data_IF_312910644274
#
_entry.id   IF_312910644274
#
_cell.length_a   1.000
_cell.length_b   1.000
_cell.length_c   1.000
_cell.angle_alpha   90.00
_cell.angle_beta   90.00
_cell.angle_gamma   90.00
#
_symmetry.space_group_name_H-M   'P 1'
#
loop_
_entity.id
_entity.type
_entity.pdbx_description
1 polymer ?
#
# COMPACT_ATOMS: atom_id res chain seq x y z
N UNK A 1 10.68 -33.61 -40.98
CA UNK A 1 9.86 -32.76 -39.92
C UNK A 1 9.00 -33.43 -39.55
N UNK A 2 8.96 -33.95 -38.62
CA UNK A 2 7.92 -35.18 -37.75
C UNK A 2 6.51 -33.86 -37.30
N UNK A 3 5.57 -34.59 -38.31
CA UNK A 3 4.19 -34.16 -38.40
C UNK A 3 3.51 -33.98 -36.46
N UNK A 4 2.81 -32.56 -36.20
CA UNK A 4 2.63 -32.23 -35.15
C UNK A 4 1.58 -32.92 -34.95
N UNK A 5 1.18 -33.53 -33.58
CA UNK A 5 0.17 -34.81 -32.85
C UNK A 5 -1.35 -33.16 -33.35
N UNK A 6 -2.09 -34.46 -34.18
CA UNK A 6 -3.72 -33.75 -34.12
C UNK A 6 -4.05 -33.19 -33.25
N UNK A 7 -3.74 -33.43 -31.82
CA UNK A 7 -4.70 -32.98 -30.51
C UNK A 7 -4.18 -31.43 -29.90
N UNK A 8 -2.91 -30.97 -31.20
CA UNK A 8 -2.21 -29.88 -30.57
C UNK A 8 -2.81 -28.96 -31.26
N UNK A 9 -2.86 -29.39 -32.69
CA UNK A 9 -4.05 -28.51 -33.76
C UNK A 9 -5.45 -28.13 -33.67
N UNK A 10 -5.53 -28.79 -32.94
CA UNK A 10 -6.94 -29.06 -32.71
C UNK A 10 -7.14 -28.39 -31.41
N UNK A 11 -6.67 -28.13 -30.44
CA UNK A 11 -6.00 -27.24 -29.54
C UNK A 11 -5.40 -25.97 -29.80
N UNK A 12 -4.80 -25.12 -30.33
CA UNK A 12 -4.33 -24.33 -30.94
C UNK A 12 -6.04 -23.57 -31.76
N UNK A 13 -6.57 -24.25 -32.43
CA UNK A 13 -7.34 -23.83 -33.16
C UNK A 13 -8.49 -23.33 -32.15
N UNK A 14 -9.26 -24.51 -31.26
CA UNK A 14 -10.10 -24.04 -30.20
C UNK A 14 -10.15 -22.54 -29.24
N UNK A 15 -8.01 -22.26 -29.09
CA UNK A 15 -8.17 -21.41 -28.57
C UNK A 15 -8.24 -20.09 -29.43
N UNK A 16 -7.72 -20.02 -30.84
CA UNK A 16 -8.02 -19.23 -32.00
C UNK A 16 -9.71 -18.85 -31.91
N UNK A 17 -10.60 -19.93 -31.78
CA UNK A 17 -12.05 -19.84 -31.76
C UNK A 17 -12.48 -19.16 -31.20
N UNK A 18 -12.08 -19.26 -29.25
CA UNK A 18 -11.95 -18.91 -28.24
C UNK A 18 -11.83 -17.34 -28.20
N UNK A 19 -10.72 -16.98 -28.47
CA UNK A 19 -9.95 -15.50 -28.47
C UNK A 19 -11.23 -14.60 -29.57
N UNK A 20 -11.72 -15.15 -30.64
CA UNK A 20 -11.99 -14.77 -31.76
C UNK A 20 -13.72 -14.48 -31.22
N UNK A 21 -14.40 -15.20 -30.96
CA UNK A 21 -15.69 -15.06 -30.37
C UNK A 21 -15.96 -14.00 -29.39
N UNK A 22 -15.09 -13.52 -28.41
CA UNK A 22 -15.00 -12.84 -27.22
C UNK A 22 -14.79 -11.32 -27.64
N UNK A 23 -14.78 -10.61 -26.72
CA UNK A 23 -14.35 -9.11 -26.91
C UNK A 23 -12.86 -9.28 -26.46
N UNK A 24 -12.94 -9.59 -25.20
CA UNK A 24 -11.81 -10.17 -24.26
C UNK A 24 -10.81 -10.58 -24.22
N UNK A 25 -9.50 -10.96 -24.36
CA UNK A 25 -8.73 -11.99 -24.32
C UNK A 25 -7.58 -11.56 -23.17
N UNK A 26 -7.70 -12.40 -21.87
CA UNK A 26 -6.37 -11.82 -20.95
C UNK A 26 -5.54 -13.23 -20.86
N UNK A 27 -4.03 -12.74 -20.38
CA UNK A 27 -3.57 -13.95 -19.94
C UNK A 27 -3.26 -13.61 -18.85
N UNK A 28 -3.20 -14.53 -17.49
CA UNK A 28 -2.90 -14.68 -16.07
C UNK A 28 -1.92 -15.94 -16.16
N UNK A 29 -1.23 -16.14 -14.89
CA UNK A 29 -0.33 -16.51 -14.42
C UNK A 29 -0.93 -17.21 -13.56
N UNK A 30 -0.80 -19.08 -13.70
CA UNK A 30 -1.25 -20.14 -12.89
C UNK A 30 -0.50 -20.39 -11.67
N UNK A 31 0.76 -19.86 -11.31
CA UNK A 31 2.17 -20.12 -10.69
C UNK A 31 1.73 -20.14 -8.93
N UNK A 32 1.76 -21.16 -8.72
CA UNK A 32 1.71 -21.43 -7.33
C UNK A 32 0.36 -21.94 -7.03
N UNK A 33 -0.49 -22.20 -7.61
CA UNK A 33 -2.00 -22.52 -7.43
C UNK A 33 -2.17 -24.12 -7.21
N UNK A 34 -3.17 -24.21 -6.43
CA UNK A 34 -3.06 -25.80 -6.09
C UNK A 34 -4.69 -25.67 -6.78
N UNK A 35 -4.49 -27.08 -7.09
CA UNK A 35 -5.90 -27.49 -7.99
C UNK A 35 -6.90 -27.12 -7.58
N UNK A 36 -7.28 -27.37 -5.98
CA UNK A 36 -8.48 -27.19 -5.47
C UNK A 36 -8.90 -25.59 -5.18
N UNK A 37 -7.63 -24.60 -5.32
CA UNK A 37 -7.80 -23.60 -5.27
C UNK A 37 -8.33 -22.87 -6.88
N UNK A 38 -7.80 -23.39 -7.72
CA UNK A 38 -7.44 -23.31 -9.19
C UNK A 38 -9.25 -23.67 -9.15
N UNK A 39 -9.84 -24.86 -8.55
CA UNK A 39 -11.24 -25.22 -8.85
C UNK A 39 -12.09 -24.25 -8.17
N UNK A 40 -12.06 -23.45 -7.00
CA UNK A 40 -12.95 -22.55 -6.55
C UNK A 40 -13.04 -21.10 -7.31
N UNK A 41 -11.77 -20.88 -7.96
CA UNK A 41 -11.26 -19.71 -8.97
C UNK A 41 -11.95 -19.78 -9.83
N UNK A 42 -12.24 -21.14 -10.70
CA UNK A 42 -12.96 -21.35 -12.15
C UNK A 42 -14.69 -21.50 -11.75
N UNK A 43 -14.28 -21.68 -10.73
CA UNK A 43 -16.31 -21.83 -10.66
C UNK A 43 -16.82 -20.92 -10.21
N UNK A 44 -16.26 -19.97 -9.40
CA UNK A 44 -16.48 -18.46 -9.00
C UNK A 44 -16.43 -17.54 -10.07
N UNK A 45 -15.93 -17.66 -11.37
CA UNK A 45 -15.64 -16.85 -12.79
C UNK A 45 -16.27 -17.71 -13.81
N UNK A 46 -16.90 -18.65 -13.45
CA UNK A 46 -17.83 -19.74 -14.72
C UNK A 46 -18.59 -18.92 -15.61
N UNK A 47 -19.46 -18.11 -14.76
CA UNK A 47 -20.58 -17.34 -15.58
C UNK A 47 -19.92 -16.26 -16.33
N UNK A 48 -18.73 -15.36 -15.86
CA UNK A 48 -18.51 -14.05 -16.51
C UNK A 48 -17.42 -14.49 -17.33
N UNK A 49 -16.81 -15.67 -17.66
CA UNK A 49 -15.48 -15.81 -18.17
C UNK A 49 -15.15 -17.30 -18.19
N UNK A 50 -14.46 -17.77 -19.30
CA UNK A 50 -13.89 -19.02 -19.65
C UNK A 50 -12.20 -18.88 -19.28
N UNK A 51 -11.80 -19.98 -18.15
CA UNK A 51 -10.53 -20.43 -18.02
C UNK A 51 -9.99 -21.61 -18.96
N UNK A 52 -8.98 -21.01 -19.62
CA UNK A 52 -8.16 -22.30 -20.33
C UNK A 52 -6.55 -22.51 -20.29
N UNK A 53 -6.60 -23.13 -19.50
CA UNK A 53 -5.02 -23.56 -19.08
C UNK A 53 -4.07 -24.14 -20.31
N UNK A 54 -3.03 -23.49 -21.00
CA UNK A 54 -2.78 -24.00 -22.32
C UNK A 54 -0.98 -23.95 -22.40
N UNK A 55 -0.47 -24.36 -22.77
CA UNK A 55 1.01 -24.51 -22.89
C UNK A 55 1.44 -22.84 -23.44
N UNK A 56 1.86 -22.09 -23.11
CA UNK A 56 2.68 -20.86 -23.25
C UNK A 56 3.17 -20.94 -24.90
N UNK A 57 3.87 -21.81 -25.51
CA UNK A 57 4.04 -22.25 -26.81
C UNK A 57 2.78 -22.38 -27.71
N UNK A 58 1.95 -22.91 -27.47
CA UNK A 58 0.57 -23.35 -27.70
C UNK A 58 -0.14 -21.93 -27.82
N UNK A 59 -0.28 -21.35 -26.97
CA UNK A 59 -0.76 -19.85 -26.70
C UNK A 59 -0.62 -18.81 -27.71
N UNK A 60 1.35 -18.70 -27.56
CA UNK A 60 1.74 -17.72 -28.83
C UNK A 60 1.08 -17.91 -30.20
N UNK A 61 1.28 -19.19 -30.26
CA UNK A 61 0.72 -19.59 -31.98
C UNK A 61 -0.71 -19.49 -31.72
N UNK A 62 -1.36 -19.29 -31.12
CA UNK A 62 -3.06 -19.38 -31.51
C UNK A 62 -2.99 -17.98 -31.66
N UNK A 63 -2.31 -17.05 -30.65
CA UNK A 63 -2.54 -15.40 -30.88
C UNK A 63 -1.94 -15.02 -32.10
N UNK A 64 -0.64 -15.65 -32.47
CA UNK A 64 -0.04 -15.16 -34.17
C UNK A 64 -0.82 -15.83 -35.16
N UNK A 65 -1.79 -16.68 -34.93
CA UNK A 65 -2.39 -17.23 -36.10
C UNK A 65 -4.45 -16.35 -36.02
N UNK A 66 -4.28 -15.43 -34.91
CA UNK A 66 -5.70 -14.95 -35.01
C UNK A 66 -5.16 -13.35 -36.03
N UNK A 67 -6.28 -13.44 -35.99
CA UNK A 67 -6.55 -12.22 -37.66
C UNK A 67 -6.78 -11.02 -36.47
N UNK A 68 -6.56 -10.73 -35.47
CA UNK A 68 -7.27 -9.23 -34.34
C UNK A 68 -6.54 -8.26 -34.45
N UNK A 69 -6.67 -7.25 -34.58
CA UNK A 69 -5.83 -5.95 -34.87
C UNK A 69 -4.77 -6.09 -33.40
N UNK A 70 -3.31 -5.62 -33.83
CA UNK A 70 -2.43 -5.53 -32.77
C UNK A 70 -2.42 -6.34 -31.85
N UNK A 71 -3.13 -7.98 -31.63
CA UNK A 71 -2.93 -8.93 -30.78
C UNK A 71 -1.98 -9.08 -30.55
N UNK A 72 -0.99 -9.82 -31.68
CA UNK A 72 0.74 -9.80 -31.79
C UNK A 72 1.13 -9.76 -30.36
N UNK A 73 1.20 -8.27 -29.80
CA UNK A 73 2.13 -7.59 -29.30
C UNK A 73 1.61 -8.77 -27.77
N UNK A 74 0.56 -9.50 -27.39
CA UNK A 74 0.23 -10.39 -25.83
C UNK A 74 1.21 -11.07 -26.09
N UNK A 75 1.39 -11.98 -27.15
CA UNK A 75 2.48 -13.02 -27.11
C UNK A 75 4.04 -12.80 -26.18
N UNK A 76 4.28 -11.83 -25.91
CA UNK A 76 5.17 -11.05 -25.16
C UNK A 76 4.65 -11.44 -23.94
N UNK A 77 3.30 -11.69 -23.55
CA UNK A 77 3.02 -11.69 -21.55
C UNK A 77 3.09 -13.67 -21.51
N UNK A 78 2.65 -14.31 -22.66
CA UNK A 78 2.60 -15.38 -22.43
C UNK A 78 3.60 -16.22 -21.96
N UNK A 79 4.68 -15.88 -20.85
CA UNK A 79 5.33 -16.82 -20.37
C UNK A 79 5.80 -17.39 -19.11
N UNK A 80 5.76 -18.80 -18.76
CA UNK A 80 5.66 -19.77 -18.07
C UNK A 80 4.63 -21.09 -18.19
N UNK A 81 4.03 -20.54 -16.71
CA UNK A 81 2.43 -21.29 -16.44
C UNK A 81 1.52 -20.44 -16.76
N UNK A 82 0.63 -20.46 -17.61
CA UNK A 82 -0.36 -19.71 -18.25
C UNK A 82 -1.43 -19.91 -18.59
N UNK A 83 -2.93 -19.33 -18.32
CA UNK A 83 -3.92 -19.71 -18.76
C UNK A 83 -4.73 -18.72 -19.68
N UNK A 84 -5.47 -18.83 -20.80
CA UNK A 84 -6.16 -17.67 -21.64
C UNK A 84 -7.35 -17.63 -20.17
N UNK A 85 -7.96 -16.47 -20.21
CA UNK A 85 -9.20 -16.13 -19.79
C UNK A 85 -10.10 -15.28 -21.11
N UNK A 86 -10.78 -15.97 -21.36
CA UNK A 86 -11.84 -14.73 -22.59
C UNK A 86 -13.24 -14.43 -22.13
N UNK A 87 -13.92 -13.07 -22.05
CA UNK A 87 -14.63 -12.90 -21.60
C UNK A 87 -15.02 -11.54 -22.38
N UNK A 88 -16.57 -11.19 -22.49
CA UNK A 88 -17.36 -10.50 -22.84
C UNK A 88 -17.26 -8.77 -21.58
N UNK A 89 -16.93 -9.20 -20.76
CA UNK A 89 -16.89 -8.03 -19.42
C UNK A 89 -15.34 -7.36 -19.62
N UNK A 90 -15.29 -6.05 -19.18
CA UNK A 90 -13.92 -5.22 -19.53
C UNK A 90 -13.34 -5.88 -18.98
N UNK A 91 -11.79 -5.51 -19.35
CA UNK A 91 -10.50 -5.80 -18.86
C UNK A 91 -10.47 -5.57 -17.11
N UNK A 92 -10.84 -4.37 -16.67
CA UNK A 92 -11.00 -3.96 -15.22
C UNK A 92 -11.71 -4.65 -14.08
N UNK A 93 -12.59 -4.92 -14.86
CA UNK A 93 -13.87 -5.77 -14.10
C UNK A 93 -13.36 -7.17 -13.81
N UNK A 94 -12.86 -8.13 -14.97
CA UNK A 94 -12.05 -9.21 -14.33
C UNK A 94 -10.70 -8.88 -13.99
N UNK A 95 -9.55 -8.01 -13.61
CA UNK A 95 -8.70 -7.94 -12.77
C UNK A 95 -9.22 -7.55 -11.32
N UNK A 96 -10.31 -6.86 -11.02
CA UNK A 96 -10.81 -6.80 -10.21
C UNK A 96 -11.54 -8.06 -9.51
N UNK A 97 -12.46 -8.59 -9.99
CA UNK A 97 -13.20 -10.41 -9.78
C UNK A 97 -11.65 -11.37 -9.43
N UNK A 98 -10.35 -11.10 -10.42
CA UNK A 98 -9.39 -12.52 -10.29
C UNK A 98 -8.88 -11.69 -8.89
N UNK A 99 -8.57 -10.49 -8.27
CA UNK A 99 -7.80 -9.89 -7.08
C UNK A 99 -8.71 -10.21 -6.35
N UNK A 100 -10.15 -10.01 -5.76
CA UNK A 100 -11.24 -10.23 -4.70
C UNK A 100 -11.10 -11.95 -4.79
N UNK A 101 -10.97 -12.66 -6.05
CA UNK A 101 -11.03 -13.83 -5.91
C UNK A 101 -9.49 -14.95 -5.03
N UNK A 102 -8.62 -13.99 -5.02
CA UNK A 102 -7.54 -14.33 -4.08
C UNK A 102 -7.48 -14.91 -2.74
N UNK A 103 -6.92 -16.23 -2.29
CA UNK A 103 -6.87 -16.53 -1.01
C UNK A 103 -5.90 -16.43 -0.34
N UNK A 104 -5.54 -15.90 0.86
CA UNK A 104 -4.27 -16.40 1.51
C UNK A 104 -4.12 -18.17 1.63
N UNK A 105 -2.94 -18.66 1.86
CA UNK A 105 -2.51 -19.73 1.57
C UNK A 105 -1.39 -20.04 2.21
N UNK A 106 -1.46 -21.56 3.03
CA UNK A 106 0.34 -21.52 3.82
C UNK A 106 1.32 -22.08 2.93
N UNK A 107 2.28 -21.79 3.34
CA UNK A 107 3.63 -21.43 2.87
C UNK A 107 4.38 -23.00 3.18
N UNK A 108 4.58 -23.44 2.00
CA UNK A 108 5.63 -24.80 2.09
C UNK A 108 7.11 -25.11 2.46
N UNK A 109 7.67 -23.85 2.60
CA UNK A 109 9.14 -23.83 2.67
C UNK A 109 9.57 -23.47 1.00
N UNK A 110 11.10 -22.69 1.08
CA UNK A 110 11.56 -22.57 0.04
C UNK A 110 11.09 -21.15 -1.07
N UNK A 111 9.50 -20.78 -0.74
CA UNK A 111 9.19 -19.86 -1.23
C UNK A 111 9.54 -18.22 -0.60
N UNK A 112 9.34 -17.31 -1.43
CA UNK A 112 9.74 -16.02 -1.51
C UNK A 112 8.58 -14.88 -0.67
N UNK A 113 9.07 -14.91 0.49
CA UNK A 113 7.89 -13.98 0.74
C UNK A 113 8.06 -12.36 0.02
N UNK A 114 6.53 -12.17 -0.23
CA UNK A 114 5.73 -11.25 -1.36
C UNK A 114 5.22 -9.66 -0.39
N UNK A 115 5.30 -9.81 1.25
CA UNK A 115 5.53 -8.71 1.67
C UNK A 115 6.01 -9.15 3.28
N UNK A 116 6.57 -8.32 4.34
CA UNK A 116 7.00 -8.32 5.54
C UNK A 116 5.70 -8.90 6.52
N UNK A 117 6.77 -10.00 7.01
CA UNK A 117 5.45 -11.23 7.83
C UNK A 117 5.87 -11.06 9.33
N UNK A 118 4.72 -9.95 9.67
CA UNK A 118 4.88 -10.04 11.09
C UNK A 118 3.93 -10.86 11.94
N UNK A 119 4.50 -10.84 13.08
CA UNK A 119 3.87 -11.42 14.10
C UNK A 119 3.54 -10.88 15.45
N UNK A 120 2.49 -10.62 15.59
CA UNK A 120 2.19 -9.61 16.81
C UNK A 120 2.01 -10.97 18.05
N UNK A 121 2.48 -10.20 19.41
CA UNK A 121 1.74 -11.01 20.55
C UNK A 121 0.59 -11.47 20.48
N UNK A 122 0.35 -13.04 20.66
CA UNK A 122 -0.55 -13.74 20.75
C UNK A 122 -0.76 -14.91 21.96
N UNK A 123 -1.67 -15.07 22.36
CA UNK A 123 -1.64 -16.23 22.93
C UNK A 123 -1.91 -17.26 21.99
N UNK A 124 -1.63 -18.22 22.05
CA UNK A 124 -1.67 -19.66 21.55
C UNK A 124 -2.43 -20.13 22.04
N UNK A 125 -3.10 -21.62 21.44
CA UNK A 125 -3.98 -22.71 22.26
C UNK A 125 -2.82 -23.64 22.74
N UNK A 126 -1.82 -23.92 21.94
CA UNK A 126 -1.03 -25.36 22.30
C UNK A 126 -0.64 -24.96 23.76
N UNK A 127 -0.62 -26.61 24.25
CA UNK A 127 -0.12 -26.81 24.90
C UNK A 127 1.73 -26.67 25.21
N UNK A 128 2.13 -26.71 26.66
CA UNK A 128 3.60 -26.78 26.81
C UNK A 128 3.98 -28.08 26.14
N UNK A 129 5.04 -28.16 25.63
CA UNK A 129 5.55 -29.05 24.68
C UNK A 129 6.62 -28.91 23.91
N UNK A 130 6.89 -30.06 23.13
CA UNK A 130 8.40 -29.74 22.06
C UNK A 130 7.70 -28.68 20.69
N UNK A 131 6.82 -28.01 20.65
CA UNK A 131 5.68 -26.79 20.33
C UNK A 131 7.04 -25.64 20.71
N UNK A 132 7.24 -25.83 21.71
CA UNK A 132 7.49 -23.99 22.36
C UNK A 132 9.31 -24.33 21.93
N UNK A 133 10.07 -25.20 21.70
CA UNK A 133 10.81 -25.40 21.39
C UNK A 133 11.13 -24.93 19.73
N UNK A 134 10.40 -25.51 19.01
CA UNK A 134 9.91 -25.38 17.27
C UNK A 134 9.82 -23.99 17.40
N UNK A 135 8.85 -23.13 18.08
CA UNK A 135 8.72 -21.60 17.99
C UNK A 135 9.98 -20.94 18.12
N UNK A 136 10.95 -21.04 19.34
CA UNK A 136 12.36 -20.59 19.68
C UNK A 136 13.50 -21.48 18.45
N UNK A 137 13.12 -22.25 18.40
CA UNK A 137 14.38 -22.44 16.78
C UNK A 137 13.93 -21.63 15.33
N UNK A 138 12.58 -21.16 15.23
CA UNK A 138 12.05 -20.59 14.07
C UNK A 138 12.49 -19.07 14.35
N UNK A 139 12.86 -18.62 15.40
CA UNK A 139 13.09 -17.47 15.89
C UNK A 139 11.47 -16.70 16.61
N UNK A 140 11.11 -17.09 17.07
CA UNK A 140 9.97 -16.26 18.08
C UNK A 140 10.57 -16.37 19.67
N UNK A 141 10.17 -15.32 19.81
CA UNK A 141 10.07 -15.05 21.51
C UNK A 141 8.81 -15.75 21.95
N UNK A 142 8.83 -16.85 21.98
CA UNK A 142 7.98 -17.71 22.89
C UNK A 142 7.53 -17.92 24.45
N UNK A 143 7.08 -18.01 24.86
CA UNK A 143 6.93 -18.65 26.69
C UNK A 143 5.99 -19.34 27.14
N UNK A 144 5.78 -19.83 28.23
CA UNK A 144 5.07 -20.40 28.90
C UNK A 144 4.26 -19.67 29.39
N UNK A 145 2.63 -19.42 29.64
CA UNK A 145 2.05 -18.44 30.40
C UNK A 145 0.45 -18.89 30.80
N UNK A 146 0.37 -19.31 32.05
CA UNK A 146 -0.75 -20.12 32.38
C UNK A 146 -1.44 -21.57 31.40
N UNK A 147 -0.01 -22.56 31.51
CA UNK A 147 0.06 -23.53 30.90
C UNK A 147 -0.39 -23.41 28.86
N UNK A 148 -0.30 -22.73 28.54
CA UNK A 148 -0.02 -22.05 26.62
C UNK A 148 0.54 -21.51 26.36
N UNK A 149 1.13 -21.51 25.80
CA UNK A 149 2.71 -20.74 25.02
C UNK A 149 2.22 -19.49 24.49
N UNK A 150 3.03 -18.68 24.63
CA UNK A 150 2.63 -16.82 24.36
C UNK A 150 3.41 -16.69 23.82
N UNK A 151 3.32 -15.99 22.99
CA UNK A 151 4.25 -14.97 21.60
C UNK A 151 4.49 -13.56 22.88
N UNK A 152 5.79 -13.14 22.92
CA UNK A 152 5.88 -11.52 23.93
C UNK A 152 6.08 -10.83 23.38
N UNK A 153 6.28 -10.61 21.93
CA UNK A 153 6.84 -9.59 21.35
C UNK A 153 6.15 -9.60 20.09
N UNK A 154 6.11 -8.25 19.73
CA UNK A 154 6.03 -8.49 17.92
C UNK A 154 7.51 -8.71 17.20
N UNK A 155 7.39 -8.94 16.42
CA UNK A 155 8.72 -9.65 15.88
C UNK A 155 8.48 -10.07 13.94
N UNK A 156 9.30 -9.11 13.17
CA UNK A 156 9.30 -9.14 11.67
C UNK A 156 9.81 -11.11 11.34
N UNK A 157 8.99 -11.92 11.35
CA UNK A 157 9.10 -13.17 11.12
C UNK A 157 10.33 -13.67 9.80
N UNK A 158 10.02 -12.88 9.13
CA UNK A 158 10.54 -13.11 7.29
C UNK A 158 9.77 -11.22 6.66
N UNK A 159 11.26 -10.99 6.20
CA UNK A 159 11.40 -9.43 5.48
C UNK A 159 10.75 -10.18 3.94
N UNK A 160 10.37 -8.83 3.38
CA UNK A 160 9.86 -8.92 1.74
C UNK A 160 11.08 -9.68 1.11
N UNK A 161 10.82 -10.23 0.06
CA UNK A 161 12.32 -10.82 -0.63
C UNK A 161 12.78 -12.32 -0.28
N UNK A 162 12.63 -12.25 1.50
CA UNK A 162 13.39 -13.30 1.64
C UNK A 162 13.04 -14.74 1.87
N UNK A 163 13.57 -15.80 1.90
CA UNK A 163 13.00 -16.95 1.70
C UNK A 163 12.48 -17.70 3.05
N UNK A 164 11.25 -17.91 2.99
CA UNK A 164 10.66 -18.86 3.87
C UNK A 164 11.14 -20.00 4.24
N UNK A 165 11.88 -20.63 4.69
CA UNK A 165 12.32 -21.69 5.95
C UNK A 165 11.23 -22.70 5.78
N UNK A 166 11.50 -24.14 5.86
CA UNK A 166 10.67 -24.81 6.52
C UNK A 166 9.97 -25.19 7.92
N UNK A 167 11.37 -24.61 8.66
CA UNK A 167 11.02 -24.50 9.70
C UNK A 167 9.85 -23.20 10.03
N UNK A 168 9.86 -22.12 9.67
CA UNK A 168 9.40 -20.71 9.75
C UNK A 168 7.80 -21.21 9.14
N UNK A 169 7.52 -21.69 8.39
CA UNK A 169 6.93 -21.80 7.39
C UNK A 169 5.83 -23.11 8.15
N UNK A 170 6.41 -23.70 9.03
CA UNK A 170 5.94 -25.10 9.84
C UNK A 170 4.72 -23.94 10.85
N UNK A 171 5.90 -23.06 12.02
CA UNK A 171 5.17 -22.27 12.70
C UNK A 171 3.80 -20.78 11.74
N UNK A 172 4.42 -20.75 10.92
CA UNK A 172 3.18 -19.58 10.85
C UNK A 172 1.63 -20.43 9.91
N UNK A 173 2.12 -21.82 9.27
CA UNK A 173 1.01 -22.81 9.30
C UNK A 173 0.04 -23.31 10.53
N UNK A 174 1.03 -23.34 11.86
CA UNK A 174 0.85 -23.58 12.91
C UNK A 174 -0.12 -22.34 13.88
N UNK A 175 0.02 -21.06 13.38
CA UNK A 175 -0.41 -19.70 13.94
C UNK A 175 -1.41 -19.25 13.28
N UNK A 176 -1.97 -19.98 11.83
CA UNK A 176 -3.23 -19.92 11.14
C UNK A 176 -2.49 -18.52 10.28
N UNK A 177 -0.89 -18.43 10.18
CA UNK A 177 -0.90 -16.94 9.37
C UNK A 177 -0.48 -17.32 7.79
N UNK A 178 -1.19 -16.84 7.11
CA UNK A 178 -0.75 -17.42 5.69
C UNK A 178 -0.53 -16.08 4.56
N UNK A 179 0.84 -16.12 4.44
CA UNK A 179 1.72 -14.90 3.99
C UNK A 179 1.42 -14.80 2.71
N UNK A 180 1.12 -16.63 1.83
CA UNK A 180 1.41 -16.12 0.30
C UNK A 180 -0.40 -16.05 -0.41
N UNK A 181 -0.34 -15.47 -1.32
CA UNK A 181 -1.38 -15.07 -1.50
C UNK A 181 -1.78 -15.93 -3.05
N UNK A 182 -3.05 -17.16 -3.03
CA UNK A 182 -2.82 -17.91 -3.47
C UNK A 182 -4.09 -17.29 -4.89
N UNK A 183 -3.61 -16.89 -6.10
CA UNK A 183 -4.68 -16.65 -6.99
C UNK A 183 -4.30 -16.35 -8.38
N UNK A 184 -5.19 -16.16 -9.13
CA UNK A 184 -4.62 -15.75 -10.68
C UNK A 184 -4.01 -14.63 -10.87
N UNK A 185 -3.11 -14.16 -11.24
CA UNK A 185 -2.24 -13.26 -11.27
C UNK A 185 -2.74 -12.60 -13.13
N UNK A 186 -2.88 -11.73 -12.97
CA UNK A 186 -3.32 -10.76 -14.89
C UNK A 186 -2.12 -10.55 -15.36
N UNK A 187 -1.40 -10.74 -15.93
CA UNK A 187 -0.06 -10.19 -16.51
C UNK A 187 -0.62 -9.32 -17.50
N UNK A 188 -1.31 -9.53 -18.37
CA UNK A 188 -1.80 -8.53 -19.68
C UNK A 188 -3.69 -9.05 -19.96
N UNK A 189 -3.76 -8.12 -20.52
CA UNK A 189 -5.31 -8.19 -21.27
C UNK A 189 -5.76 -7.35 -22.49
N UNK A 190 -6.28 -7.89 -23.57
CA UNK A 190 -6.47 -7.27 -24.84
C UNK A 190 -8.08 -7.21 -24.74
N UNK A 191 -7.94 -5.77 -25.41
CA UNK A 191 -9.52 -5.10 -25.66
C UNK A 191 -9.32 -4.41 -27.20
N UNK A 192 -10.19 -4.41 -28.04
CA UNK A 192 -10.28 -3.97 -29.32
C UNK A 192 -8.97 -3.16 -30.17
N UNK A 193 -8.05 -3.66 -29.37
CA UNK A 193 -6.51 -3.35 -30.19
C UNK A 193 -5.85 -2.80 -29.23
N UNK A 194 -6.05 -2.56 -28.26
CA UNK A 194 -5.31 -2.46 -26.77
C UNK A 194 -4.86 -3.19 -26.00
N UNK A 195 -3.75 -3.32 -25.27
CA UNK A 195 -3.22 -4.08 -24.22
C UNK A 195 -3.14 -3.20 -22.79
N UNK A 196 -3.43 -3.89 -21.91
CA UNK A 196 -3.53 -3.54 -20.57
C UNK A 196 -2.64 -3.98 -19.91
N UNK A 197 -1.69 -3.89 -19.20
CA UNK A 197 -0.51 -4.56 -18.94
C UNK A 197 -1.55 -4.77 -16.86
N UNK A 198 -0.81 -4.79 -15.64
CA UNK A 198 -1.79 -5.00 -14.85
C UNK A 198 -1.43 -3.93 -14.10
N UNK A 199 0.00 -3.23 -14.08
CA UNK A 199 0.35 -2.01 -13.73
C UNK A 199 -0.98 -0.71 -14.22
N UNK A 200 -1.25 -0.48 -15.25
CA UNK A 200 -2.72 -0.01 -15.81
C UNK A 200 -3.88 -0.65 -15.01
N UNK A 201 -4.19 -1.59 -15.26
CA UNK A 201 -5.59 -2.05 -14.29
C UNK A 201 -5.30 -2.38 -12.73
N UNK A 202 -4.56 -2.42 -12.47
CA UNK A 202 -4.50 -2.19 -10.76
C UNK A 202 -4.79 -0.66 -10.02
N UNK A 203 -4.84 0.32 -10.67
CA UNK A 203 -4.96 1.62 -10.66
C UNK A 203 -6.11 1.36 -9.72
N UNK A 204 -6.94 1.88 -8.70
CA UNK A 204 -7.88 2.06 -8.39
C UNK A 204 -8.39 3.66 -8.38
N UNK A 205 -9.83 3.39 -8.51
CA UNK A 205 -10.66 5.07 -8.65
C UNK A 205 -10.47 6.26 -7.74
N UNK A 206 -10.19 5.50 -6.60
CA UNK A 206 -9.98 6.06 -5.51
C UNK A 206 -8.26 7.17 -6.00
N UNK A 207 -7.39 6.36 -6.36
CA UNK A 207 -6.17 6.68 -6.83
C UNK A 207 -6.63 8.16 -8.00
N UNK A 208 -7.47 7.50 -8.81
CA UNK A 208 -7.48 8.54 -10.41
C UNK A 208 -8.16 9.67 -9.69
N UNK A 209 -9.66 9.96 -8.87
CA UNK A 209 -9.60 11.07 -8.14
C UNK A 209 -8.98 11.89 -7.39
N UNK A 210 -7.88 11.30 -6.62
CA UNK A 210 -6.69 11.88 -6.00
C UNK A 210 -6.10 12.73 -6.64
N UNK A 211 -5.43 11.58 -8.05
CA UNK A 211 -4.66 12.37 -8.82
C UNK A 211 -4.92 13.21 -9.68
N UNK A 212 -6.63 13.38 -9.85
CA UNK A 212 -7.40 14.34 -10.73
C UNK A 212 -7.55 15.54 -9.67
N UNK A 213 -7.10 15.19 -9.02
CA UNK A 213 -7.82 16.42 -8.16
C UNK A 213 -6.31 17.30 -7.63
N UNK A 214 -5.52 16.90 -7.16
CA UNK A 214 -4.45 17.15 -7.29
C UNK A 214 -3.41 17.93 -8.30
N UNK A 215 -3.90 17.49 -9.83
CA UNK A 215 -3.34 18.01 -10.69
C UNK A 215 -4.86 19.46 -10.78
N UNK A 216 -6.01 18.98 -10.65
CA UNK A 216 -6.96 20.35 -10.58
C UNK A 216 -5.86 21.47 -9.58
N UNK A 217 -5.38 21.14 -8.56
CA UNK A 217 -4.96 21.72 -7.86
C UNK A 217 -3.81 22.84 -8.16
N UNK A 218 -2.75 21.90 -8.57
CA UNK A 218 -1.48 22.05 -9.43
C UNK A 218 -1.68 23.40 -10.93
N UNK A 219 -2.66 22.93 -11.86
CA UNK A 219 -3.11 23.97 -12.51
C UNK A 219 -3.47 24.93 -12.02
N UNK A 220 -4.62 25.20 -11.16
CA UNK A 220 -4.87 26.42 -10.47
C UNK A 220 -3.53 26.79 -9.83
N UNK A 221 -3.03 26.51 -9.16
CA UNK A 221 -1.76 27.07 -8.46
C UNK A 221 -1.06 27.94 -10.07
N UNK A 222 -0.28 26.72 -10.65
CA UNK A 222 0.10 27.48 -11.90
C UNK A 222 -0.72 28.75 -12.63
N UNK A 223 -1.78 28.70 -12.42
CA UNK A 223 -2.64 29.66 -13.10
C UNK A 223 -2.77 30.86 -12.38
N UNK A 224 -3.01 30.76 -11.21
CA UNK A 224 -2.88 31.95 -10.45
C UNK A 224 -1.29 33.05 -10.45
N UNK A 225 -0.15 32.12 -10.76
CA UNK A 225 0.88 32.58 -10.31
C UNK A 225 1.64 33.04 -12.07
N UNK A 226 1.29 32.48 -12.80
CA UNK A 226 1.13 32.79 -14.53
C UNK A 226 0.13 33.85 -14.63
N UNK A 227 -0.85 34.59 -13.75
CA UNK A 227 -1.98 35.68 -13.97
C UNK A 227 -2.83 35.07 -14.97
N UNK A 228 -2.95 34.34 -15.01
CA UNK A 228 -4.19 33.58 -15.96
C UNK A 228 -5.26 33.60 -15.67
N UNK A 229 -5.84 34.77 -16.10
CA UNK A 229 -7.26 35.18 -15.48
C UNK A 229 -8.30 34.22 -16.18
N UNK A 230 -9.06 33.75 -15.30
CA UNK A 230 -10.02 32.99 -15.84
C UNK A 230 -11.41 33.00 -14.55
N UNK A 231 -12.63 32.95 -14.50
CA UNK A 231 -13.32 32.95 -13.74
C UNK A 231 -13.39 31.74 -12.33
N UNK A 232 -13.00 31.16 -12.61
CA UNK A 232 -12.70 29.41 -11.71
C UNK A 232 -11.39 30.61 -10.61
N UNK A 233 -10.85 31.00 -10.92
CA UNK A 233 -9.42 31.18 -10.04
C UNK A 233 -9.36 32.77 -9.33
N UNK A 234 -9.95 34.05 -9.81
CA UNK A 234 -10.36 35.65 -9.61
C UNK A 234 -10.69 35.30 -8.24
N UNK A 235 -11.78 34.49 -7.72
CA UNK A 235 -11.72 34.95 -5.95
C UNK A 235 -10.48 34.15 -5.24
N UNK A 236 -9.88 33.31 -5.39
CA UNK A 236 -8.40 33.25 -5.06
C UNK A 236 -6.99 34.12 -5.23
N UNK A 237 -7.70 34.80 -6.94
CA UNK A 237 -6.18 35.46 -6.86
C UNK A 237 -6.73 37.05 -6.54
N UNK A 238 -7.97 37.36 -5.92
CA UNK A 238 -8.17 38.72 -5.19
C UNK A 238 -7.69 38.29 -3.92
N UNK A 239 -8.21 37.09 -3.17
CA UNK A 239 -7.68 36.46 -1.79
C UNK A 239 -6.26 36.65 -1.58
N UNK A 240 -5.30 36.28 -2.86
CA UNK A 240 -3.48 36.20 -2.61
C UNK A 240 -3.40 37.63 -2.48
N UNK A 241 -4.02 38.41 -3.32
CA UNK A 241 -3.24 39.99 -3.69
C UNK A 241 -4.01 40.90 -2.50
N UNK A 242 -5.06 40.48 -1.44
CA UNK A 242 -5.22 41.27 -0.52
C UNK A 242 -4.34 40.79 0.60
N UNK A 243 -4.24 39.14 0.98
CA UNK A 243 -2.84 39.08 1.73
C UNK A 243 -1.48 39.70 1.48
N UNK A 244 -1.19 39.48 -0.03
CA UNK A 244 0.21 40.19 -0.06
C UNK A 244 0.31 41.61 0.44
N UNK A 245 -0.90 42.40 0.14
CA UNK A 245 -1.04 43.54 0.22
C UNK A 245 -1.15 44.23 2.03
N UNK A 246 -1.93 42.92 2.24
CA UNK A 246 -1.80 43.53 4.25
C UNK A 246 -0.16 42.90 4.41
N UNK A 247 0.57 41.89 3.91
CA UNK A 247 1.54 41.44 4.54
C UNK A 247 3.02 42.54 4.32
N UNK A 248 2.24 43.41 2.75
CA UNK A 248 3.40 44.53 2.72
C UNK A 248 3.23 45.38 3.49
N UNK A 249 2.00 46.12 3.91
CA UNK A 249 1.66 46.89 4.79
C UNK A 249 2.44 46.88 6.31
N UNK A 250 2.21 45.78 7.00
CA UNK A 250 2.76 44.75 7.88
C UNK A 250 4.34 45.39 8.16
N UNK A 251 4.89 44.98 7.05
CA UNK A 251 6.31 45.24 7.12
C UNK A 251 6.93 46.71 6.73
N UNK A 252 6.16 46.96 6.13
CA UNK A 252 6.70 48.84 5.28
C UNK A 252 6.19 49.46 6.78
N UNK A 253 5.31 48.84 8.08
CA UNK A 253 4.21 49.18 9.02
C UNK A 253 3.71 50.77 9.01
N UNK A 254 2.74 50.53 7.45
CA UNK A 254 1.22 51.12 7.44
C UNK A 254 0.40 50.59 8.09
N UNK A 255 0.23 51.66 8.61
CA UNK A 255 -1.03 51.46 9.87
C UNK A 255 -2.18 51.76 9.10
N UNK A 256 -3.72 51.00 9.18
CA UNK A 256 -4.72 51.79 8.08
C UNK A 256 -5.95 51.50 9.37
N UNK A 257 -7.06 51.72 9.65
CA UNK A 257 -7.94 51.16 10.22
C UNK A 257 -8.64 49.90 10.11
N UNK A 258 -7.83 49.07 9.06
CA UNK A 258 -8.48 48.15 8.59
C UNK A 258 -7.24 47.06 9.09
N UNK A 259 -6.17 47.18 9.46
CA UNK A 259 -4.92 46.37 9.78
C UNK A 259 -4.43 46.78 11.13
N UNK A 260 -4.89 47.88 11.83
CA UNK A 260 -4.79 48.35 13.48
C UNK A 260 -4.79 46.94 14.44
N UNK A 261 -5.63 46.28 14.25
CA UNK A 261 -5.85 44.91 15.16
C UNK A 261 -4.79 43.51 14.61
N UNK A 262 -4.12 44.18 13.94
CA UNK A 262 -2.98 43.12 13.02
C UNK A 262 -1.78 43.69 13.52
N UNK A 263 -1.54 44.83 13.62
CA UNK A 263 -0.44 44.80 14.55
C UNK A 263 -0.56 45.36 16.08
N UNK A 264 -1.78 45.59 16.34
CA UNK A 264 -1.90 45.00 17.92
C UNK A 264 -1.58 43.46 18.51
N UNK A 265 -2.42 42.95 17.49
CA UNK A 265 -1.12 41.59 17.86
C UNK A 265 -0.15 40.87 17.46
N UNK A 266 0.63 41.30 16.43
CA UNK A 266 2.11 41.39 16.72
C UNK A 266 2.73 42.04 17.35
N UNK A 267 2.03 43.00 18.12
CA UNK A 267 3.02 43.89 19.11
C UNK A 267 2.64 42.90 20.07
N UNK A 268 1.38 42.14 20.92
CA UNK A 268 1.07 41.80 22.20
C UNK A 268 2.51 40.36 21.64
N UNK A 269 2.39 39.63 20.45
CA UNK A 269 3.47 38.51 20.52
C UNK A 269 4.60 38.88 20.52
N UNK A 270 5.39 40.08 20.11
CA UNK A 270 6.51 40.35 19.74
C UNK A 270 7.22 40.45 21.47
N UNK A 271 6.30 41.45 21.93
CA UNK A 271 6.68 41.86 23.88
C UNK A 271 6.35 40.14 24.65
N UNK A 272 5.90 39.49 24.47
CA UNK A 272 5.64 38.24 25.21
C UNK A 272 6.59 37.66 24.96
N UNK A 273 7.35 37.23 22.98
CA UNK A 273 8.74 36.55 23.09
C UNK A 273 9.92 37.62 23.53
N UNK A 274 9.93 38.71 23.92
CA UNK A 274 10.89 39.25 24.40
C UNK A 274 10.75 39.30 25.93
N UNK A 275 9.70 39.05 26.90
CA UNK A 275 9.25 38.44 28.15
C UNK A 275 10.14 36.72 28.29
N UNK A 276 9.37 36.38 27.17
CA UNK A 276 10.03 34.93 27.55
C UNK A 276 11.77 34.89 27.67
N UNK A 277 12.28 35.65 26.57
CA UNK A 277 14.05 35.63 25.96
C UNK A 277 14.66 36.46 27.51
N UNK A 278 13.76 37.46 27.89
CA UNK A 278 14.21 38.21 29.36
C UNK A 278 14.13 37.40 30.58
N UNK A 279 12.98 36.25 31.00
CA UNK A 279 13.23 35.79 31.58
C UNK A 279 14.31 34.37 31.91
N UNK A 280 14.32 33.77 30.25
CA UNK A 280 15.47 33.05 29.76
C UNK A 280 16.84 33.08 30.37
N UNK A 281 17.43 34.36 30.08
CA UNK A 281 18.55 35.18 30.21
C UNK A 281 18.47 35.26 32.13
N UNK A 282 17.26 35.75 32.55
CA UNK A 282 17.48 36.16 33.87
C UNK A 282 17.68 34.72 34.68
N UNK A 283 17.49 33.84 34.19
CA UNK A 283 17.65 32.32 34.93
C UNK A 283 19.14 31.92 34.39
N UNK A 284 19.81 32.77 33.59
CA UNK A 284 21.25 31.81 33.18
C UNK A 284 21.97 33.06 34.18
N UNK A 285 22.06 34.32 34.49
CA UNK A 285 22.34 35.49 35.48
C UNK A 285 22.80 35.05 37.08
N UNK A 286 22.05 34.22 37.33
CA UNK A 286 22.29 33.92 38.82
C UNK A 286 23.07 32.44 39.43
N UNK A 287 23.97 32.54 38.98
CA UNK A 287 24.35 31.28 39.30
C UNK A 287 26.15 31.94 39.67
N UNK A 288 26.85 32.74 39.79
CA UNK A 288 28.24 32.91 40.37
C UNK A 288 28.10 33.58 41.94
N UNK A 289 27.37 33.40 42.49
CA UNK A 289 27.71 33.88 44.18
C UNK A 289 26.94 33.39 45.09
N UNK A 290 26.96 32.29 45.79
CA UNK A 290 27.05 31.95 47.19
C UNK A 290 26.21 30.42 47.20
N UNK A 291 27.13 29.01 47.60
CA UNK A 291 27.08 28.68 47.95
C UNK A 291 27.94 27.63 47.60
N UNK A 292 28.99 27.58 48.81
CA UNK A 292 29.68 26.83 49.42
C UNK A 292 29.24 26.24 50.70
N UNK A 293 28.85 25.19 51.48
CA UNK A 293 28.82 25.12 52.71
C UNK A 293 27.34 24.82 52.84
N UNK A 294 26.46 23.93 52.61
CA UNK A 294 26.37 23.24 53.59
C UNK A 294 25.45 21.50 53.20
N UNK A 295 25.85 20.34 53.34
CA UNK A 295 25.00 19.29 53.00
C UNK A 295 23.92 18.59 53.62
N UNK A 296 23.26 17.71 53.12
CA UNK A 296 22.30 16.82 54.19
C UNK A 296 20.98 17.15 54.22
N UNK A 297 19.90 16.82 54.27
CA UNK A 297 19.18 15.21 54.12
C UNK A 297 17.87 15.63 53.80
N UNK A 298 17.45 14.39 52.95
CA UNK A 298 15.93 13.77 52.99
C UNK A 298 14.62 14.36 51.82
N UNK A 299 14.65 13.33 50.41
CA UNK A 299 14.14 12.01 49.91
C UNK A 299 12.71 12.57 50.76
N UNK A 300 11.24 12.41 50.00
CA UNK A 300 10.64 11.91 48.77
C UNK A 300 9.69 12.35 48.10
N UNK A 301 9.19 11.53 46.91
CA UNK A 301 7.94 11.35 46.61
C UNK A 301 7.18 12.35 45.70
N UNK A 302 6.58 12.40 44.67
CA UNK A 302 6.58 11.49 43.46
C UNK A 302 5.88 12.21 41.97
N UNK A 303 6.11 11.38 41.35
CA UNK A 303 5.81 12.41 39.95
C UNK A 303 4.00 11.31 39.58
N UNK A 304 3.27 12.02 39.73
CA UNK A 304 2.25 12.05 39.07
C UNK A 304 1.43 13.37 38.96
N UNK A 305 1.58 13.98 37.60
CA UNK A 305 1.22 15.41 37.30
C UNK A 305 1.47 15.81 36.09
N UNK A 306 2.00 15.33 35.21
CA UNK A 306 2.33 15.85 34.34
C UNK A 306 1.54 15.22 32.76
N UNK A 307 0.41 14.49 33.00
CA UNK A 307 -0.93 14.26 31.86
C UNK A 307 -2.19 15.46 32.06
N UNK A 308 -2.09 16.44 33.12
CA UNK A 308 -3.00 16.96 33.20
C UNK A 308 -3.34 17.82 32.42
N UNK A 309 -2.52 18.36 31.81
CA UNK A 309 -1.76 19.65 31.17
C UNK A 309 -1.58 20.31 29.66
N UNK A 310 -1.84 18.73 29.10
CA UNK A 310 -2.26 19.13 27.44
C UNK A 310 -3.46 18.79 27.31
N UNK A 311 -4.32 18.77 27.73
CA UNK A 311 -5.74 18.70 27.23
C UNK A 311 -6.56 20.59 27.55
N UNK A 312 -5.80 21.22 27.83
CA UNK A 312 -6.09 22.71 28.12
C UNK A 312 -5.91 23.63 26.81
N UNK A 313 -5.07 22.98 25.85
CA UNK A 313 -4.81 24.15 24.22
C UNK A 313 -5.02 24.21 22.93
N UNK A 314 -6.56 22.86 23.13
CA UNK A 314 -7.06 22.55 21.96
C UNK A 314 -8.41 22.56 22.47
N UNK A 315 -9.00 23.13 23.15
CA UNK A 315 -10.64 23.86 23.49
C UNK A 315 -10.94 24.83 22.78
#
# INVERSE_FOLDING_TARGET
>A
MTEPAQWKIDFVKNLEDEINSRKVAAIVSIKGLRNNEFQKIRNSIRDKARIKVSRARLLRLAIENTGKNNIVKLKDYAHGQVALITTDESPKKIYDILEKSKTKAPAKGGEIAEEDIVIEPKETNFPPGPKISEFQKAGLPAAIEKGKIVIKSEVTFVKKGDVITREKALVLKDLEIYPITAGLDLIAAYEDGLIFNKDVLSISDEKIMSDLASAFLGAKSLAIEANFIVPEIVPDMISKAYLEAQSLAIEANFVDEKNIDIFIRKAFINASAIEALINKDLNNEDITDKKEEKAEEKETSSDEDAASGLGALFG
#
